data_IF_976151792941
#
_entry.id   IF_976151792941
#
_cell.length_a   1.000
_cell.length_b   1.000
_cell.length_c   1.000
_cell.angle_alpha   90.00
_cell.angle_beta   90.00
_cell.angle_gamma   90.00
#
_symmetry.space_group_name_H-M   'P 1'
#
loop_
_entity.id
_entity.type
_entity.pdbx_description
1 polymer ?
#
# COMPACT_ATOMS: atom_id res chain seq x y z
N UNK A 1 9.52 27.39 -75.11
CA UNK A 1 10.05 28.05 -73.83
C UNK A 1 8.84 26.64 -72.72
N UNK A 2 9.27 25.71 -72.34
CA UNK A 2 8.96 24.95 -71.50
C UNK A 2 8.90 24.89 -69.96
N UNK A 3 7.79 25.23 -69.19
CA UNK A 3 7.77 25.40 -67.36
C UNK A 3 8.06 23.99 -66.85
N UNK A 4 8.93 23.99 -66.23
CA UNK A 4 9.06 22.37 -65.36
C UNK A 4 8.58 23.05 -63.98
N UNK A 5 7.54 22.48 -63.74
CA UNK A 5 7.06 22.43 -62.27
C UNK A 5 7.77 21.65 -61.79
N UNK A 6 8.52 22.04 -60.59
CA UNK A 6 8.62 20.91 -59.36
C UNK A 6 7.78 21.11 -58.25
N UNK A 7 7.33 19.91 -57.88
CA UNK A 7 6.07 19.88 -57.08
C UNK A 7 7.31 19.04 -55.94
N UNK A 8 7.47 19.43 -54.80
CA UNK A 8 8.00 19.35 -53.40
C UNK A 8 7.36 18.73 -52.54
N UNK A 9 7.24 17.62 -52.45
CA UNK A 9 6.78 16.43 -51.81
C UNK A 9 7.18 16.69 -50.34
N UNK A 10 6.38 17.41 -49.32
CA UNK A 10 6.96 17.18 -48.01
C UNK A 10 6.18 16.19 -47.51
N UNK A 11 7.40 14.79 -47.12
CA UNK A 11 6.85 13.94 -46.41
C UNK A 11 7.09 14.01 -44.74
N UNK A 12 5.95 14.66 -44.19
CA UNK A 12 5.33 15.15 -42.51
C UNK A 12 5.62 13.34 -42.02
N UNK A 13 6.82 13.36 -41.33
CA UNK A 13 7.05 12.16 -40.45
C UNK A 13 6.64 12.01 -38.91
N UNK A 14 5.36 11.42 -38.85
CA UNK A 14 4.32 11.76 -37.80
C UNK A 14 5.22 10.67 -37.05
N UNK A 15 6.43 11.31 -36.06
CA UNK A 15 6.82 10.30 -34.49
C UNK A 15 6.09 10.12 -34.04
N UNK A 16 5.10 8.84 -33.82
CA UNK A 16 4.51 7.94 -33.02
C UNK A 16 5.18 7.87 -32.08
N UNK A 17 5.63 8.89 -30.97
CA UNK A 17 5.67 8.76 -29.78
C UNK A 17 4.82 8.03 -28.94
N UNK A 18 4.78 6.38 -29.10
CA UNK A 18 3.74 5.68 -27.56
C UNK A 18 4.42 6.07 -26.44
N UNK A 19 4.14 6.61 -25.71
CA UNK A 19 4.00 6.76 -24.28
C UNK A 19 4.50 4.96 -23.57
N UNK A 20 5.32 4.70 -22.96
CA UNK A 20 5.83 3.19 -23.11
C UNK A 20 5.11 3.43 -21.62
N UNK A 21 4.27 2.02 -21.23
CA UNK A 21 3.68 2.19 -19.92
C UNK A 21 5.25 1.92 -18.67
N UNK A 22 4.86 2.51 -17.70
CA UNK A 22 5.44 2.30 -16.68
C UNK A 22 5.58 0.88 -16.41
N UNK A 23 7.00 0.59 -15.82
CA UNK A 23 7.42 -0.61 -15.62
C UNK A 23 6.86 -1.11 -14.08
N UNK A 24 6.97 -2.30 -13.55
CA UNK A 24 6.43 -2.35 -12.15
C UNK A 24 7.33 -1.98 -11.24
N UNK A 25 8.59 -1.63 -11.59
CA UNK A 25 9.35 -0.89 -10.51
C UNK A 25 9.16 0.46 -10.67
N UNK A 26 9.02 1.05 -11.67
CA UNK A 26 8.71 2.46 -11.48
C UNK A 26 7.20 2.94 -10.88
N UNK A 27 6.37 1.57 -10.98
CA UNK A 27 5.26 2.31 -10.01
C UNK A 27 5.54 2.17 -8.70
N UNK A 28 6.05 0.81 -8.22
CA UNK A 28 6.85 0.93 -6.78
C UNK A 28 7.62 2.27 -6.39
N UNK A 29 8.45 2.30 -7.60
CA UNK A 29 9.26 4.24 -6.94
C UNK A 29 8.26 5.48 -6.79
N UNK A 30 7.58 5.78 -8.04
CA UNK A 30 6.24 6.43 -7.85
C UNK A 30 5.51 6.62 -5.84
N UNK A 31 4.79 5.38 -6.51
CA UNK A 31 4.09 5.08 -4.63
C UNK A 31 5.47 6.04 -3.31
N UNK A 32 6.74 5.05 -3.52
CA UNK A 32 7.54 5.18 -2.26
C UNK A 32 7.96 6.97 -2.69
N UNK A 33 8.25 7.76 -3.63
CA UNK A 33 8.22 9.31 -3.77
C UNK A 33 7.22 9.68 -3.17
N UNK A 34 5.79 9.60 -3.72
CA UNK A 34 4.36 9.63 -3.42
C UNK A 34 4.52 9.96 -1.43
N UNK A 35 4.55 8.77 -1.05
CA UNK A 35 5.07 8.50 0.87
C UNK A 35 5.57 9.77 0.98
N UNK A 36 6.59 9.56 0.44
CA UNK A 36 8.73 10.67 1.15
C UNK A 36 7.80 11.92 0.83
N UNK A 37 7.18 12.43 -0.02
CA UNK A 37 6.60 13.57 -0.28
C UNK A 37 5.28 14.31 0.81
N UNK A 38 4.38 13.06 1.06
CA UNK A 38 3.66 13.39 1.66
C UNK A 38 4.08 13.39 3.53
N UNK A 39 5.30 12.70 3.54
CA UNK A 39 6.04 13.24 4.81
C UNK A 39 6.99 13.75 5.10
N UNK A 40 7.58 14.85 4.55
CA UNK A 40 7.92 15.69 3.74
C UNK A 40 7.42 17.05 4.17
N UNK A 41 6.12 17.20 3.64
CA UNK A 41 5.36 17.85 3.32
C UNK A 41 4.66 18.52 5.18
N UNK A 42 5.40 19.75 5.31
CA UNK A 42 5.10 20.22 7.08
C UNK A 42 3.50 20.29 7.35
N UNK A 43 2.21 20.05 6.36
CA UNK A 43 1.00 20.56 7.19
C UNK A 43 0.35 18.72 6.82
N UNK A 44 1.13 17.79 6.21
CA UNK A 44 0.76 16.31 6.20
C UNK A 44 1.28 15.82 6.93
N UNK A 45 2.54 15.62 7.00
CA UNK A 45 3.76 14.54 7.63
C UNK A 45 2.97 14.03 9.16
N UNK A 46 2.91 12.94 9.09
CA UNK A 46 2.86 12.44 10.57
C UNK A 46 4.22 12.33 11.20
N UNK A 47 5.13 12.71 11.08
CA UNK A 47 6.39 13.10 12.04
C UNK A 47 6.23 14.18 13.21
N UNK A 48 6.90 13.74 14.18
CA UNK A 48 7.14 14.86 15.09
C UNK A 48 7.83 16.25 14.80
N UNK A 49 7.55 17.64 14.95
CA UNK A 49 8.18 18.74 14.65
C UNK A 49 9.52 18.73 14.41
N UNK A 50 10.44 17.90 15.45
CA UNK A 50 11.79 17.83 15.53
C UNK A 50 11.89 16.95 14.46
N UNK A 51 11.62 15.65 14.39
CA UNK A 51 11.96 14.51 12.91
C UNK A 51 11.83 15.23 11.87
N UNK A 52 10.60 16.35 11.38
CA UNK A 52 10.34 16.41 10.20
C UNK A 52 11.44 17.74 9.71
N UNK A 53 12.40 18.33 10.63
CA UNK A 53 12.99 19.43 10.90
C UNK A 53 14.65 18.53 9.96
N UNK A 54 14.62 17.16 10.03
CA UNK A 54 16.04 16.32 9.30
C UNK A 54 15.42 15.38 8.43
N UNK A 55 14.13 15.19 8.55
CA UNK A 55 13.54 14.20 7.56
C UNK A 55 14.43 14.30 6.51
N UNK A 56 14.65 13.45 5.85
CA UNK A 56 15.26 13.01 4.37
C UNK A 56 14.14 12.21 3.31
N UNK A 57 13.99 11.20 3.97
CA UNK A 57 13.05 10.06 2.95
C UNK A 57 12.80 8.95 4.16
N UNK A 58 11.77 8.59 4.16
CA UNK A 58 11.60 6.75 4.47
C UNK A 58 12.58 5.60 4.00
N UNK A 59 13.00 4.94 4.86
CA UNK A 59 13.90 3.31 4.72
C UNK A 59 12.75 2.53 3.81
N UNK A 60 12.89 1.57 2.53
CA UNK A 60 12.68 0.82 2.18
C UNK A 60 13.33 -0.72 1.78
N UNK A 61 12.62 -1.63 1.89
CA UNK A 61 13.23 -3.02 1.55
C UNK A 61 13.26 -2.72 -0.05
N UNK A 62 14.31 -3.77 -0.85
CA UNK A 62 14.34 -3.53 -2.34
C UNK A 62 13.13 -4.02 -3.11
N UNK A 63 12.83 -3.32 -3.83
CA UNK A 63 11.66 -4.14 -4.84
C UNK A 63 11.81 -5.44 -5.29
N UNK A 64 10.78 -6.33 -4.87
CA UNK A 64 11.15 -7.20 -5.24
C UNK A 64 9.72 -7.77 -6.02
N UNK A 65 9.44 -7.95 -7.19
CA UNK A 65 8.29 -8.68 -7.61
C UNK A 65 7.30 -9.84 -7.75
N UNK A 66 8.29 -10.45 -6.49
CA UNK A 66 7.68 -11.81 -5.95
C UNK A 66 6.70 -11.63 -4.73
N UNK A 67 6.93 -10.30 -4.13
CA UNK A 67 6.11 -9.40 -3.00
C UNK A 67 4.95 -8.98 -3.58
N UNK A 68 4.46 -8.89 -5.23
CA UNK A 68 3.24 -8.98 -5.92
C UNK A 68 2.33 -9.78 -5.90
N UNK A 69 1.72 -10.49 -4.73
CA UNK A 69 0.77 -11.82 -4.98
C UNK A 69 -0.11 -11.52 -5.60
N UNK A 70 -0.70 -12.24 -6.33
CA UNK A 70 -2.22 -12.96 -6.60
C UNK A 70 -2.84 -13.82 -5.62
N UNK A 71 -3.47 -13.39 -4.83
CA UNK A 71 -4.32 -14.29 -3.82
C UNK A 71 -5.72 -14.95 -4.55
N UNK A 72 -5.88 -15.82 -4.13
CA UNK A 72 -7.25 -16.56 -4.05
C UNK A 72 -7.92 -15.70 -3.15
N UNK A 73 -9.29 -15.51 -3.21
CA UNK A 73 -10.06 -14.21 -2.16
C UNK A 73 -11.39 -14.72 -2.12
N UNK A 74 -12.15 -15.10 -0.96
CA UNK A 74 -13.14 -15.22 -0.61
C UNK A 74 -14.15 -13.98 0.24
N UNK A 75 -15.16 -13.76 -0.44
CA UNK A 75 -15.68 -12.59 0.76
C UNK A 75 -16.54 -13.45 1.64
N UNK A 76 -16.04 -12.28 2.73
CA UNK A 76 -17.50 -12.90 3.64
C UNK A 76 -18.88 -12.01 4.46
N UNK A 77 -19.43 -11.63 3.45
CA UNK A 77 -20.78 -11.28 3.66
C UNK A 77 -21.27 -10.95 4.76
N UNK A 78 -21.84 -12.08 5.27
CA UNK A 78 -22.34 -11.71 6.58
C UNK A 78 -21.31 -12.11 7.87
N UNK A 79 -20.05 -11.12 7.87
CA UNK A 79 -19.33 -11.62 9.26
C UNK A 79 -19.55 -10.07 10.02
N UNK A 80 -19.85 -10.15 11.35
CA UNK A 80 -20.60 -9.08 12.43
C UNK A 80 -19.01 -7.86 12.35
N UNK A 81 -20.28 -6.75 12.70
CA UNK A 81 -19.25 -5.40 12.13
C UNK A 81 -18.90 -5.63 14.11
N UNK A 82 -17.62 -5.28 14.12
CA UNK A 82 -17.09 -5.63 15.62
C UNK A 82 -15.87 -4.05 15.66
N UNK A 83 -15.36 -3.94 16.79
CA UNK A 83 -14.67 -2.94 17.86
C UNK A 83 -13.31 -3.40 17.57
N UNK A 84 -12.42 -2.54 16.31
CA UNK A 84 -11.14 -2.78 16.29
C UNK A 84 -10.15 -2.62 17.18
N UNK A 85 -9.00 -2.74 18.15
CA UNK A 85 -8.29 -2.30 18.97
C UNK A 85 -7.03 -1.53 18.50
N UNK A 86 -7.28 -0.48 19.08
CA UNK A 86 -5.85 0.49 18.57
C UNK A 86 -4.65 0.26 19.20
N UNK A 87 -3.76 1.24 19.57
CA UNK A 87 -2.75 2.13 20.33
C UNK A 87 -3.16 3.11 21.20
N UNK A 88 -4.32 3.24 21.58
CA UNK A 88 -4.84 4.09 22.05
C UNK A 88 -6.39 3.69 22.70
N UNK A 89 -7.29 4.54 23.68
CA UNK A 89 -8.56 3.56 24.04
C UNK A 89 -9.79 3.96 22.54
N UNK A 90 -9.78 4.56 21.72
CA UNK A 90 -10.49 4.32 20.48
C UNK A 90 -10.64 3.22 19.42
N UNK A 91 -11.70 2.54 19.37
CA UNK A 91 -12.82 1.54 19.15
C UNK A 91 -13.24 1.36 17.74
N UNK A 92 -12.28 2.08 16.97
CA UNK A 92 -12.99 1.97 15.58
C UNK A 92 -14.11 0.75 14.54
N UNK A 93 -15.32 0.94 14.03
CA UNK A 93 -16.14 -0.02 13.86
C UNK A 93 -15.70 -0.87 12.19
N UNK A 94 -14.65 -1.80 12.36
CA UNK A 94 -14.89 -2.99 10.91
C UNK A 94 -15.37 -3.65 10.64
N UNK A 95 -15.74 -3.95 10.02
CA UNK A 95 -15.79 -5.39 9.01
C UNK A 95 -14.73 -6.42 8.63
N UNK A 96 -14.72 -7.43 8.87
CA UNK A 96 -14.11 -8.81 7.85
C UNK A 96 -14.90 -8.67 6.49
N UNK A 97 -14.43 -8.08 5.24
CA UNK A 97 -15.05 -7.56 4.23
C UNK A 97 -14.50 -9.44 3.22
N UNK A 98 -12.98 -10.00 3.55
CA UNK A 98 -13.07 -11.21 3.01
C UNK A 98 -11.65 -11.81 3.71
N UNK A 99 -11.19 -13.07 2.63
CA UNK A 99 -9.62 -13.56 3.33
C UNK A 99 -9.06 -13.62 2.07
N UNK A 100 -7.61 -13.26 2.19
CA UNK A 100 -6.59 -13.65 0.51
C UNK A 100 -6.18 -15.25 1.02
N UNK A 101 -6.02 -15.61 0.46
CA UNK A 101 -4.90 -17.04 0.76
C UNK A 101 -4.46 -17.34 -0.20
N UNK A 102 -3.39 -17.59 -0.44
CA UNK A 102 -2.16 -17.06 -1.08
C UNK A 102 -0.47 -17.89 -0.26
N UNK A 103 0.05 -18.53 -1.22
CA UNK A 103 1.57 -18.73 -0.69
C UNK A 103 2.55 -18.13 -1.22
N UNK A 104 4.06 -17.90 -0.16
CA UNK A 104 5.18 -17.18 -0.27
C UNK A 104 5.67 -18.32 0.45
N UNK A 105 7.08 -17.83 -0.14
CA UNK A 105 8.58 -19.26 0.05
C UNK A 105 7.68 -20.73 0.37
N UNK A 106 6.72 -20.97 -0.09
CA UNK A 106 6.61 -22.15 -0.39
C UNK A 106 5.87 -22.61 1.15
N UNK A 107 5.11 -21.38 1.95
CA UNK A 107 4.20 -21.20 2.96
C UNK A 107 2.43 -21.13 2.12
N UNK A 108 1.52 -21.75 3.14
CA UNK A 108 0.79 -21.50 2.82
C UNK A 108 0.15 -20.40 3.89
N UNK A 109 -0.47 -18.92 3.43
CA UNK A 109 -0.74 -18.21 4.42
C UNK A 109 -2.31 -17.33 3.74
N UNK A 110 -2.93 -16.91 5.29
CA UNK A 110 -4.10 -16.05 4.71
C UNK A 110 -3.95 -14.60 5.42
N UNK A 111 -4.86 -14.03 5.05
CA UNK A 111 -5.08 -12.69 5.58
C UNK A 111 -6.68 -11.90 5.59
N UNK A 112 -6.76 -11.91 6.33
CA UNK A 112 -8.23 -10.71 6.78
C UNK A 112 -8.14 -9.41 6.15
N UNK A 113 -9.01 -9.58 5.00
CA UNK A 113 -9.41 -7.82 4.40
C UNK A 113 -10.31 -7.56 5.44
N UNK A 114 -10.32 -6.38 5.86
CA UNK A 114 -11.19 -5.44 6.77
C UNK A 114 -11.85 -4.20 5.96
N UNK A 115 -12.64 -4.00 6.01
CA UNK A 115 -13.36 -2.68 5.84
C UNK A 115 -13.94 -1.81 6.56
N UNK A 116 -13.50 -0.48 7.17
CA UNK A 116 -13.91 0.76 8.01
C UNK A 116 -15.35 1.19 8.02
N UNK A 117 -16.30 0.91 8.58
CA UNK A 117 -17.25 1.24 8.58
C UNK A 117 -18.17 3.05 8.34
N UNK A 118 -16.93 3.46 9.02
CA UNK A 118 -16.88 5.01 8.88
C UNK A 118 -16.45 5.41 7.60
N UNK A 119 -15.53 4.87 6.99
CA UNK A 119 -14.90 5.61 6.15
C UNK A 119 -15.99 4.92 4.31
N UNK A 120 -16.46 4.38 4.54
CA UNK A 120 -17.33 3.58 3.96
C UNK A 120 -18.43 4.98 3.23
N UNK A 121 -18.99 5.39 4.63
CA UNK A 121 -19.86 6.62 4.24
C UNK A 121 -19.35 7.57 3.43
N UNK A 122 -18.16 7.94 3.27
CA UNK A 122 -17.77 8.78 2.27
C UNK A 122 -17.23 7.99 0.71
N UNK A 123 -17.67 8.83 -0.02
CA UNK A 123 -17.84 8.17 -2.07
C UNK A 123 -16.15 8.12 -1.86
N UNK A 124 -15.50 9.02 -1.64
CA UNK A 124 -13.80 8.83 -1.76
C UNK A 124 -13.08 7.73 -1.41
N UNK A 125 -14.23 6.81 -0.63
CA UNK A 125 -13.50 5.93 0.56
C UNK A 125 -14.42 4.94 0.35
N UNK A 126 -15.30 4.57 -0.76
CA UNK A 126 -16.60 3.54 -0.70
C UNK A 126 -16.02 2.58 -1.31
N UNK A 127 -14.92 2.46 -1.47
CA UNK A 127 -14.34 0.68 -2.21
C UNK A 127 -12.87 0.33 -1.26
N UNK A 128 -13.05 1.72 -0.48
CA UNK A 128 -11.36 1.38 0.58
C UNK A 128 -11.42 0.21 1.08
N UNK A 129 -10.20 -0.70 1.34
CA UNK A 129 -9.99 -1.89 2.09
C UNK A 129 -8.65 -1.69 2.48
N UNK A 130 -8.76 -2.20 3.95
CA UNK A 130 -7.83 -2.24 4.33
C UNK A 130 -7.36 -3.58 5.46
N UNK A 131 -5.59 -3.65 4.82
CA UNK A 131 -4.43 -5.10 5.58
C UNK A 131 -4.06 -4.79 6.39
N UNK A 132 -4.74 -4.54 8.05
CA UNK A 132 -3.11 -4.82 8.99
C UNK A 132 -2.69 -6.28 8.84
N UNK A 133 -0.98 -6.06 9.04
CA UNK A 133 -0.57 -7.57 9.40
C UNK A 133 0.81 -7.46 9.93
N UNK A 134 1.38 -7.89 10.60
CA UNK A 134 2.79 -8.63 11.29
C UNK A 134 2.88 -9.64 10.43
N UNK A 135 4.63 -9.91 10.88
CA UNK A 135 5.17 -10.57 10.35
C UNK A 135 6.51 -11.25 11.08
N UNK A 136 7.49 -11.81 10.64
CA UNK A 136 8.61 -12.13 11.35
C UNK A 136 9.73 -11.19 11.47
N UNK A 137 9.89 -9.61 10.58
CA UNK A 137 10.59 -8.87 10.59
C UNK A 137 10.00 -7.63 11.60
N UNK A 138 9.02 -7.99 12.39
CA UNK A 138 8.76 -6.65 13.15
C UNK A 138 9.31 -6.71 14.51
N UNK A 139 9.66 -5.33 15.10
CA UNK A 139 10.66 -5.28 16.08
C UNK A 139 11.90 -5.59 15.16
N UNK A 140 12.51 -5.45 14.35
CA UNK A 140 13.90 -5.65 13.85
C UNK A 140 14.03 -5.13 12.64
N UNK A 141 13.96 -5.37 11.63
CA UNK A 141 13.95 -4.68 10.21
C UNK A 141 12.44 -3.85 9.75
N UNK A 142 11.41 -4.18 10.27
CA UNK A 142 10.15 -3.39 9.93
C UNK A 142 9.57 -3.40 11.51
N UNK A 143 8.44 -2.18 11.98
CA UNK A 143 8.66 -1.72 12.77
C UNK A 143 7.07 -2.68 13.57
N UNK A 144 7.49 -2.29 14.61
CA UNK A 144 7.35 -4.05 15.80
C UNK A 144 5.70 -3.72 16.05
N UNK A 145 4.89 -2.57 15.86
CA UNK A 145 3.31 -2.57 15.82
C UNK A 145 2.61 -3.17 14.45
N UNK A 146 3.46 -3.90 13.67
CA UNK A 146 2.84 -4.28 12.21
C UNK A 146 2.81 -3.04 11.23
N UNK A 147 2.66 -3.63 9.95
CA UNK A 147 2.49 -3.09 8.88
C UNK A 147 1.12 -2.66 8.43
N UNK A 148 0.47 -1.85 6.87
CA UNK A 148 -0.41 -1.69 6.51
C UNK A 148 -0.25 -2.00 5.37
N UNK A 149 -1.69 -2.57 4.30
CA UNK A 149 -1.57 -1.99 2.98
C UNK A 149 -3.16 -1.71 2.58
N UNK A 150 -3.08 -1.20 1.88
CA UNK A 150 -4.47 -0.69 1.52
C UNK A 150 -4.99 -1.31 -0.18
N UNK A 151 -5.90 -1.40 -0.37
CA UNK A 151 -6.38 -2.19 -2.19
C UNK A 151 -7.50 -1.62 -2.26
N UNK A 152 -8.51 -1.30 -3.01
CA UNK A 152 -9.65 -0.91 -3.41
C UNK A 152 -10.26 -2.72 -3.67
N UNK A 153 -12.14 -2.32 -3.22
CA UNK A 153 -12.43 -3.41 -3.78
C UNK A 153 -12.37 -4.04 -4.99
N UNK A 154 -12.13 -5.51 -4.67
CA UNK A 154 -12.20 -6.40 -6.29
C UNK A 154 -13.56 -6.69 -6.79
N UNK A 155 -13.70 -6.67 -7.64
CA UNK A 155 -14.39 -6.51 -8.99
C UNK A 155 -15.71 -7.80 -8.55
N UNK A 156 -16.83 -7.07 -8.64
CA UNK A 156 -17.81 -8.07 -8.37
C UNK A 156 -17.38 -9.60 -8.83
N UNK A 157 -17.81 -10.47 -8.06
CA UNK A 157 -17.65 -12.11 -8.61
C UNK A 157 -16.17 -12.07 -8.72
N UNK A 158 -15.23 -11.38 -8.45
CA UNK A 158 -13.65 -11.83 -8.31
C UNK A 158 -13.66 -12.69 -7.18
N UNK A 159 -12.53 -13.68 -8.07
CA UNK A 159 -12.46 -14.87 -6.90
C UNK A 159 -10.75 -14.84 -6.20
N UNK A 160 -9.80 -13.44 -7.09
CA UNK A 160 -8.71 -13.63 -6.86
C UNK A 160 -8.78 -12.11 -6.65
N UNK A 161 -7.44 -11.08 -5.65
CA UNK A 161 -7.14 -9.92 -5.11
C UNK A 161 -5.52 -9.98 -5.26
N UNK A 162 -5.49 -8.82 -5.78
CA UNK A 162 -3.86 -8.23 -5.56
C UNK A 162 -3.12 -7.87 -4.06
N UNK A 163 -1.98 -8.81 -3.26
CA UNK A 163 -2.12 -8.01 -2.39
C UNK A 163 -0.18 -7.77 -2.55
N UNK A 164 0.25 -6.45 -2.52
CA UNK A 164 1.42 -5.89 -2.84
C UNK A 164 2.18 -5.46 -1.93
N UNK A 165 2.79 -6.31 -1.70
CA UNK A 165 3.19 -5.95 -0.07
C UNK A 165 5.32 -4.82 -0.22
N UNK A 166 5.15 -4.83 -1.46
CA UNK A 166 6.25 -3.98 -1.53
C UNK A 166 5.52 -1.91 -1.42
N UNK A 167 4.34 -2.03 -0.93
CA UNK A 167 3.07 -1.27 -1.07
C UNK A 167 2.86 -1.01 0.21
N UNK A 168 3.30 -1.70 1.30
CA UNK A 168 3.32 -1.71 2.98
C UNK A 168 4.06 -0.91 3.38
N UNK A 169 3.13 0.13 4.37
CA UNK A 169 3.58 1.17 4.89
C UNK A 169 3.80 1.05 6.50
N UNK A 170 4.10 1.57 7.48
CA UNK A 170 4.17 2.09 8.77
C UNK A 170 2.63 2.70 9.19
N UNK A 171 2.00 2.61 10.52
CA UNK A 171 1.27 3.27 11.15
C UNK A 171 1.81 4.04 10.92
N UNK A 172 0.50 5.61 11.51
CA UNK A 172 1.73 6.99 11.72
C UNK A 172 1.88 7.07 13.24
N UNK A 173 1.71 5.91 13.92
CA UNK A 173 2.07 5.60 15.52
C UNK A 173 3.40 5.00 15.54
N UNK A 174 4.37 4.84 14.49
CA UNK A 174 5.52 4.81 14.21
C UNK A 174 6.63 5.80 14.45
N UNK A 175 6.00 6.67 14.09
CA UNK A 175 6.62 8.32 13.54
C UNK A 175 5.94 9.28 15.14
N UNK A 176 5.03 9.05 15.47
CA UNK A 176 4.56 9.81 16.29
C UNK A 176 3.25 9.53 17.45
N UNK A 177 3.77 9.18 18.58
CA UNK A 177 2.65 8.62 19.92
C UNK A 177 0.98 9.09 19.73
N UNK A 178 1.58 10.15 19.40
CA UNK A 178 0.03 11.29 19.03
C UNK A 178 -1.15 10.07 18.06
N UNK A 179 -1.22 9.38 17.72
CA UNK A 179 -1.69 9.16 16.37
C UNK A 179 -2.11 7.37 17.44
N UNK A 180 -3.76 7.19 16.73
CA UNK A 180 -4.50 6.09 16.99
C UNK A 180 -4.44 5.28 16.33
N UNK A 181 -3.35 4.17 16.18
CA UNK A 181 -3.44 3.14 14.67
C UNK A 181 -4.16 1.64 15.23
N UNK A 182 -4.72 1.66 14.62
CA UNK A 182 -5.39 -0.03 14.55
C UNK A 182 -4.06 -1.00 14.76
N UNK A 183 -4.36 -1.95 15.88
CA UNK A 183 -3.45 -3.22 15.88
C UNK A 183 -4.04 -3.93 15.03
N UNK A 184 -3.05 -4.91 13.93
CA UNK A 184 -3.31 -6.07 13.12
C UNK A 184 -3.81 -7.30 14.17
N UNK A 185 -4.87 -7.63 13.86
CA UNK A 185 -5.82 -8.76 14.52
C UNK A 185 -4.54 -10.14 14.67
N UNK A 186 -4.57 -10.72 15.26
CA UNK A 186 -3.88 -12.18 15.77
C UNK A 186 -3.75 -13.20 14.45
N UNK A 187 -5.24 -12.97 13.65
CA UNK A 187 -5.22 -13.93 12.58
C UNK A 187 -4.54 -13.66 11.63
N UNK A 188 -4.36 -11.84 11.57
CA UNK A 188 -3.00 -11.48 10.17
C UNK A 188 -1.65 -11.42 10.46
N UNK A 189 -1.24 -12.38 11.29
CA UNK A 189 0.17 -12.81 11.53
C UNK A 189 1.19 -13.81 10.61
N UNK A 190 1.39 -12.96 10.05
CA UNK A 190 2.32 -14.22 8.98
C UNK A 190 3.47 -14.42 9.82
N UNK A 191 3.81 -16.56 9.43
CA UNK A 191 5.10 -16.87 9.98
C UNK A 191 6.17 -16.99 8.89
N UNK A 192 6.46 -15.45 8.60
CA UNK A 192 7.46 -15.41 7.08
C UNK A 192 7.88 -14.25 7.41
N UNK A 193 8.93 -14.07 6.77
CA UNK A 193 9.73 -12.46 6.79
C UNK A 193 9.44 -11.71 5.73
N UNK A 194 8.37 -10.69 5.87
CA UNK A 194 8.07 -9.96 4.53
C UNK A 194 9.19 -8.78 3.91
N UNK A 195 9.89 -8.96 3.48
CA UNK A 195 11.53 -7.84 2.87
C UNK A 195 10.93 -6.79 1.54
N UNK A 196 10.03 -6.43 2.01
CA UNK A 196 9.00 -5.64 1.19
C UNK A 196 8.50 -4.43 1.70
N UNK A 197 8.44 -3.43 0.85
CA UNK A 197 7.61 -2.26 1.81
C UNK A 197 9.01 -1.16 2.92
N UNK A 198 8.09 -0.69 3.13
CA UNK A 198 8.93 0.48 4.80
C UNK A 198 9.46 -0.52 5.61
N UNK A 199 10.94 -0.02 5.36
CA UNK A 199 11.21 -0.44 7.21
C UNK A 199 11.11 0.24 8.33
N UNK A 200 11.57 -0.35 9.89
CA UNK A 200 11.44 0.11 10.69
C UNK A 200 12.08 1.89 10.60
N UNK A 201 11.23 3.07 11.32
CA UNK A 201 11.84 4.23 11.60
C UNK A 201 12.64 4.22 12.90
N UNK A 202 14.01 4.51 12.37
CA UNK A 202 15.26 4.39 12.97
C UNK A 202 14.97 5.31 14.40
N UNK A 203 13.61 6.14 14.27
CA UNK A 203 13.84 6.39 16.01
C UNK A 203 12.97 6.21 16.82
N UNK A 204 12.92 5.83 18.37
CA UNK A 204 11.96 5.50 18.63
C UNK A 204 10.85 6.51 19.77
N UNK A 205 9.98 6.60 19.19
CA UNK A 205 9.22 7.36 20.49
C UNK A 205 7.72 6.82 21.05
#
# INVERSE_FOLDING_TARGET
>A
MKQLLFTLLVILSFSNCTAQKPSYEDEIKLVQYELNTQYADTDKSPLTKEDLKSFKALEFFNIDKNYRIEASFELTPNTPIFEMQTTTDRLPLYRKYGIARFTLNGKELALSIYQNQKLMENIEYEDYLFIPFNDTTNGSSSYGGGRYIDINMPSEGSTTVVIDFNKAYNPYCAYNGKYSCPIPPSENKLAVAILAGVKAYGKHH
#
